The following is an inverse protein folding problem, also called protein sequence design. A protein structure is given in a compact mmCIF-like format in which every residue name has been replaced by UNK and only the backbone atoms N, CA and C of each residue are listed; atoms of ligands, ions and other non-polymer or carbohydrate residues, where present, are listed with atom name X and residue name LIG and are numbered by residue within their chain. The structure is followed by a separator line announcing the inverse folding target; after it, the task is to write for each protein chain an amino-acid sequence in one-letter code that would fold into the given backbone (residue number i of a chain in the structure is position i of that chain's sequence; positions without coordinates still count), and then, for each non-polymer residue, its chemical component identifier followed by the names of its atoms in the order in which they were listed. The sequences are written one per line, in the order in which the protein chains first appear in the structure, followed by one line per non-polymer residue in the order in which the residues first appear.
data_IF_716743427213
#
_entry.id   IF_716743427213
#
_cell.length_a   1.000
_cell.length_b   1.000
_cell.length_c   1.000
_cell.angle_alpha   90.00
_cell.angle_beta   90.00
_cell.angle_gamma   90.00
#
_symmetry.space_group_name_H-M   'P 1'
#
loop_
_entity.id
_entity.type
_entity.pdbx_description
1 polymer ?
#
# COMPACT_ATOMS: atom_id res chain seq x y z
N UNK A 1 8.14 48.57 24.01
CA UNK A 1 7.12 48.82 24.71
C UNK A 1 5.85 49.11 23.90
N UNK A 2 4.66 48.54 24.59
CA UNK A 2 3.49 48.41 24.17
C UNK A 2 2.92 47.20 23.71
N UNK A 3 2.64 46.17 24.66
CA UNK A 3 1.27 46.35 25.37
C UNK A 3 -0.06 46.30 25.36
N UNK A 4 -0.64 45.81 24.61
CA UNK A 4 -2.52 44.84 24.93
C UNK A 4 -2.59 43.26 24.65
N UNK A 5 -3.01 43.30 25.58
CA UNK A 5 -3.47 41.61 26.42
C UNK A 5 -4.97 41.93 26.36
N UNK A 6 -5.73 40.60 25.74
CA UNK A 6 -7.14 40.94 25.53
C UNK A 6 -7.27 39.42 25.42
N UNK A 7 -7.91 38.54 25.99
CA UNK A 7 -9.31 38.50 27.13
C UNK A 7 -9.74 36.91 27.11
N UNK A 8 -9.21 36.44 27.84
CA UNK A 8 -9.73 34.74 28.00
C UNK A 8 -10.99 34.68 28.61
N UNK A 9 -12.33 34.04 28.08
CA UNK A 9 -13.74 33.87 28.51
C UNK A 9 -13.83 32.67 28.73
N UNK A 10 -13.45 32.28 29.91
CA UNK A 10 -14.52 30.81 30.58
C UNK A 10 -15.98 30.80 30.46
N UNK A 11 -16.38 30.34 29.85
CA UNK A 11 -17.71 29.90 30.60
C UNK A 11 -17.80 28.68 31.14
N UNK A 12 -18.24 28.97 32.48
CA UNK A 12 -18.56 27.49 33.63
C UNK A 12 -20.33 27.31 33.40
N UNK A 13 -20.80 25.88 32.81
CA UNK A 13 -21.73 25.50 33.14
C UNK A 13 -22.16 24.51 34.29
N UNK A 14 -22.99 24.42 35.21
CA UNK A 14 -22.93 23.62 36.17
C UNK A 14 -23.38 22.26 36.39
N UNK A 15 -22.92 21.39 36.94
CA UNK A 15 -23.32 20.51 37.97
C UNK A 15 -24.34 20.85 38.71
N UNK A 16 -25.12 19.18 38.08
CA UNK A 16 -26.49 19.20 38.49
C UNK A 16 -26.25 17.65 39.07
N UNK A 17 -26.73 17.99 40.34
CA UNK A 17 -26.88 16.25 40.81
C UNK A 17 -28.09 16.04 41.29
N UNK A 18 -28.33 15.11 41.58
CA UNK A 18 -30.45 14.42 41.93
C UNK A 18 -29.93 13.10 41.64
N UNK A 19 -29.70 11.61 42.63
CA UNK A 19 -30.35 11.42 43.35
C UNK A 19 -31.73 10.52 43.16
N UNK A 20 -31.43 9.02 43.01
CA UNK A 20 -32.16 8.17 43.53
C UNK A 20 -33.31 7.63 43.43
N UNK A 21 -33.90 5.98 43.58
CA UNK A 21 -34.34 5.39 44.13
C UNK A 21 -35.72 5.09 43.12
N UNK A 22 -35.51 3.84 42.64
CA UNK A 22 -36.55 2.74 42.87
C UNK A 22 -36.79 1.33 42.44
N UNK A 23 -36.77 0.59 43.47
CA UNK A 23 -36.81 -0.56 43.14
C UNK A 23 -37.79 -1.86 43.09
N UNK A 24 -37.48 -2.67 42.84
CA UNK A 24 -38.17 -4.05 42.66
C UNK A 24 -38.36 -4.21 41.19
N UNK A 25 -38.46 -6.30 40.80
CA UNK A 25 -38.57 -7.61 41.94
C UNK A 25 -38.94 -8.15 41.27
N UNK A 26 -38.17 -9.24 41.40
CA UNK A 26 -38.45 -10.84 40.94
C UNK A 26 -38.78 -12.15 40.11
N UNK A 27 -38.49 -13.10 40.05
CA UNK A 27 -38.69 -14.53 39.70
C UNK A 27 -38.95 -14.69 38.50
N UNK A 28 -39.38 -15.56 37.92
CA UNK A 28 -38.40 -16.89 38.76
C UNK A 28 -38.46 -18.44 37.19
N UNK A 29 -37.51 -19.70 37.61
CA UNK A 29 -38.16 -20.37 37.11
C UNK A 29 -36.50 -20.78 36.39
N UNK A 30 -36.12 -22.30 36.34
CA UNK A 30 -35.83 -23.19 36.35
C UNK A 30 -35.50 -24.20 35.06
N UNK A 31 -34.41 -24.87 34.70
CA UNK A 31 -34.11 -26.52 35.99
C UNK A 31 -33.83 -27.22 35.10
N UNK A 32 -32.36 -28.00 35.40
CA UNK A 32 -31.67 -29.16 35.62
C UNK A 32 -30.82 -28.93 34.13
N UNK A 33 -29.58 -29.64 34.39
CA UNK A 33 -29.09 -30.71 35.93
C UNK A 33 -28.15 -31.69 34.87
N UNK A 34 -26.82 -31.99 35.78
CA UNK A 34 -26.17 -33.08 35.86
C UNK A 34 -25.44 -33.57 34.74
N UNK A 35 -24.60 -33.85 34.90
CA UNK A 35 -23.26 -34.14 35.43
C UNK A 35 -22.32 -35.46 34.56
N UNK A 36 -21.16 -35.63 35.55
CA UNK A 36 -20.25 -36.33 34.66
C UNK A 36 -18.64 -36.01 35.28
N UNK A 37 -18.30 -36.42 36.45
CA UNK A 37 -16.61 -36.54 37.02
C UNK A 37 -16.16 -37.79 36.44
N UNK A 38 -15.21 -37.93 36.65
CA UNK A 38 -14.21 -39.14 36.32
C UNK A 38 -12.37 -38.84 36.01
N UNK A 39 -11.91 -38.62 37.94
CA UNK A 39 -10.58 -38.45 37.87
C UNK A 39 -9.25 -39.46 37.76
N UNK A 40 -8.40 -39.26 38.08
CA UNK A 40 -6.98 -40.05 37.77
C UNK A 40 -5.99 -40.72 36.86
N UNK A 41 -5.02 -40.49 37.04
CA UNK A 41 -4.21 -40.32 37.75
C UNK A 41 -2.58 -41.45 37.24
N UNK A 42 -1.79 -40.79 37.03
CA UNK A 42 -0.45 -41.88 36.67
C UNK A 42 0.95 -41.09 36.45
N UNK A 43 1.43 -41.18 37.45
CA UNK A 43 3.68 -41.04 37.24
C UNK A 43 4.31 -41.90 36.70
N UNK A 44 5.47 -40.97 36.11
CA UNK A 44 6.77 -41.92 36.15
C UNK A 44 7.09 -42.03 34.75
N UNK A 45 8.43 -41.99 34.23
CA UNK A 45 9.44 -41.71 34.98
C UNK A 45 10.73 -42.40 34.07
N UNK A 46 12.17 -41.57 33.79
CA UNK A 46 13.30 -41.51 33.25
C UNK A 46 13.26 -41.47 31.95
N UNK A 47 14.85 -41.50 30.57
CA UNK A 47 16.05 -41.07 31.67
C UNK A 47 16.70 -40.73 30.55
N UNK A 48 16.96 -39.38 30.38
CA UNK A 48 18.80 -39.43 30.17
C UNK A 48 19.28 -40.27 28.96
N UNK A 49 20.14 -39.36 28.55
CA UNK A 49 21.12 -39.29 26.94
C UNK A 49 21.81 -38.15 26.14
N UNK A 50 22.81 -38.04 27.44
CA UNK A 50 23.85 -37.02 27.22
C UNK A 50 25.36 -37.85 26.34
N UNK A 51 25.66 -37.13 25.35
CA UNK A 51 26.95 -37.25 24.99
C UNK A 51 27.49 -37.23 23.71
N UNK A 52 29.00 -35.87 24.00
CA UNK A 52 29.77 -35.87 22.92
C UNK A 52 30.09 -35.21 21.70
N UNK A 53 30.84 -34.33 21.80
CA UNK A 53 31.39 -33.45 20.84
C UNK A 53 32.86 -34.26 20.78
N UNK A 54 33.07 -33.87 19.44
CA UNK A 54 34.97 -33.27 19.64
C UNK A 54 35.02 -32.78 18.30
N UNK A 55 35.93 -31.94 18.36
CA UNK A 55 36.30 -31.35 17.27
C UNK A 55 36.95 -32.03 16.05
N UNK A 56 37.26 -31.67 14.51
CA UNK A 56 38.04 -32.35 13.63
C UNK A 56 38.13 -30.81 12.44
N UNK A 57 39.35 -30.27 12.44
CA UNK A 57 39.73 -29.21 11.33
C UNK A 57 40.23 -29.71 10.07
N UNK A 58 39.96 -28.79 9.38
CA UNK A 58 40.57 -29.69 7.72
C UNK A 58 39.87 -28.02 6.86
N UNK A 59 40.55 -27.27 5.95
CA UNK A 59 40.52 -26.49 5.26
C UNK A 59 39.84 -26.44 3.69
N UNK A 60 39.34 -25.54 3.38
CA UNK A 60 38.67 -25.71 1.82
C UNK A 60 38.43 -24.10 1.53
N UNK A 61 39.34 -23.38 0.91
CA UNK A 61 38.76 -21.86 0.57
C UNK A 61 38.07 -22.18 -0.53
N UNK A 62 36.89 -21.78 -0.53
CA UNK A 62 36.05 -20.70 -1.70
C UNK A 62 34.81 -20.26 -1.40
N UNK A 63 34.79 -18.64 -2.01
CA UNK A 63 33.89 -18.18 -2.80
C UNK A 63 32.82 -17.38 -1.69
N UNK A 64 33.44 -16.23 -1.39
CA UNK A 64 31.92 -15.25 -1.09
C UNK A 64 31.35 -15.11 -2.13
N UNK A 65 30.14 -15.22 -1.66
CA UNK A 65 28.75 -14.98 -2.37
C UNK A 65 28.45 -13.57 -3.03
N UNK A 66 29.59 -12.69 -3.41
CA UNK A 66 29.00 -11.38 -4.02
C UNK A 66 28.57 -11.56 -5.54
N UNK A 67 27.73 -10.97 -5.48
CA UNK A 67 26.76 -10.56 -6.37
C UNK A 67 26.99 -11.32 -7.87
N UNK A 68 25.76 -11.68 -8.92
CA UNK A 68 26.03 -11.83 -10.13
C UNK A 68 24.87 -10.96 -10.67
N UNK A 69 26.10 -9.87 -11.48
CA UNK A 69 25.42 -8.80 -12.62
C UNK A 69 26.00 -9.73 -13.92
N UNK A 70 25.35 -9.72 -14.57
CA UNK A 70 25.14 -10.16 -15.85
C UNK A 70 25.26 -11.30 -16.52
N UNK A 71 24.77 -11.96 -16.84
CA UNK A 71 24.50 -13.14 -17.89
C UNK A 71 24.45 -12.68 -19.28
N UNK A 72 25.64 -12.53 -20.22
CA UNK A 72 25.69 -11.92 -21.13
C UNK A 72 24.06 -12.61 -22.37
N UNK A 73 23.26 -11.82 -22.84
CA UNK A 73 22.44 -12.00 -23.52
C UNK A 73 22.27 -10.87 -24.64
N UNK A 74 21.19 -11.24 -25.37
CA UNK A 74 21.05 -10.08 -26.57
C UNK A 74 19.73 -10.05 -25.61
N UNK A 75 19.18 -8.77 -24.82
CA UNK A 75 18.17 -8.78 -24.58
C UNK A 75 16.90 -7.93 -25.64
N UNK A 76 17.83 -6.81 -26.53
CA UNK A 76 16.94 -6.61 -27.83
C UNK A 76 17.74 -6.34 -29.05
N UNK A 77 16.98 -5.74 -30.27
CA UNK A 77 18.10 -5.08 -31.12
C UNK A 77 16.85 -3.56 -31.56
N UNK A 78 16.13 -3.63 -30.98
CA UNK A 78 14.91 -2.25 -30.93
C UNK A 78 14.44 -1.88 -29.14
N UNK A 79 14.80 -0.31 -28.88
CA UNK A 79 13.88 0.00 -28.42
C UNK A 79 12.06 -0.44 -28.07
N UNK A 80 11.84 -0.79 -29.26
CA UNK A 80 10.86 -1.30 -30.02
C UNK A 80 10.22 -3.04 -29.24
N UNK A 81 11.17 -3.34 -29.21
CA UNK A 81 11.26 -5.22 -28.90
C UNK A 81 11.45 -4.60 -27.21
N UNK A 82 12.12 -3.72 -26.53
CA UNK A 82 12.17 -3.84 -24.99
C UNK A 82 10.47 -2.90 -24.89
N UNK A 83 9.87 -2.52 -25.54
CA UNK A 83 8.49 -1.78 -25.29
C UNK A 83 7.47 -2.91 -24.99
N UNK A 84 7.87 -4.19 -26.02
CA UNK A 84 7.02 -4.96 -25.84
C UNK A 84 7.38 -5.94 -25.31
N UNK A 85 8.74 -6.15 -24.59
CA UNK A 85 8.98 -7.22 -23.45
C UNK A 85 9.13 -6.74 -22.41
N UNK A 86 9.02 -5.33 -21.87
CA UNK A 86 8.89 -4.94 -20.57
C UNK A 86 7.57 -3.33 -20.21
N UNK A 87 7.00 -2.99 -21.58
CA UNK A 87 6.06 -2.04 -21.44
C UNK A 87 6.68 -1.13 -21.85
N UNK A 88 5.49 0.24 -21.69
CA UNK A 88 5.68 1.22 -21.93
C UNK A 88 6.89 2.00 -21.70
N UNK A 89 7.47 1.88 -20.26
CA UNK A 89 8.41 2.62 -19.22
C UNK A 89 9.82 1.72 -19.72
N UNK A 90 9.91 1.01 -21.20
CA UNK A 90 11.41 1.04 -21.73
C UNK A 90 11.53 1.97 -22.58
N UNK A 91 12.79 2.61 -22.49
CA UNK A 91 13.00 3.84 -22.93
C UNK A 91 14.70 3.41 -23.81
N UNK A 92 15.54 2.22 -23.55
CA UNK A 92 16.06 2.16 -24.68
C UNK A 92 16.56 1.00 -25.16
N UNK A 93 17.38 0.80 -26.24
CA UNK A 93 17.69 -0.93 -26.44
C UNK A 93 19.17 -0.15 -26.27
N UNK A 94 20.35 -0.53 -24.69
CA UNK A 94 21.49 -0.34 -24.85
C UNK A 94 22.37 -1.29 -25.35
N UNK A 95 22.98 -0.86 -26.29
CA UNK A 95 24.20 -1.74 -27.26
C UNK A 95 23.36 -3.06 -28.29
N UNK A 96 22.05 -2.24 -28.41
CA UNK A 96 21.52 -2.70 -29.79
C UNK A 96 21.97 -3.50 -30.98
N UNK A 97 21.40 -4.73 -31.34
CA UNK A 97 22.48 -5.52 -32.11
C UNK A 97 23.43 -6.13 -31.54
N UNK A 98 23.90 -6.10 -30.70
CA UNK A 98 25.14 -7.03 -30.30
C UNK A 98 24.49 -8.01 -29.35
N UNK A 99 25.35 -9.18 -28.35
CA UNK A 99 25.48 -9.94 -27.77
C UNK A 99 25.83 -9.26 -26.29
N UNK A 100 25.39 -8.03 -25.97
CA UNK A 100 25.46 -7.10 -25.02
C UNK A 100 24.26 -6.57 -24.75
N UNK A 101 23.19 -6.02 -25.47
CA UNK A 101 21.93 -5.53 -25.92
C UNK A 101 21.08 -6.07 -25.03
N UNK A 102 21.20 -4.64 -23.95
CA UNK A 102 19.74 -4.64 -22.94
C UNK A 102 19.23 -3.16 -22.90
N UNK A 103 17.99 -3.99 -22.62
CA UNK A 103 16.61 -3.58 -22.21
C UNK A 103 16.66 -1.94 -21.33
N UNK A 104 16.63 -0.72 -21.34
CA UNK A 104 17.13 0.15 -20.45
C UNK A 104 15.27 0.58 -20.28
N UNK A 105 14.94 1.09 -19.05
CA UNK A 105 14.03 1.67 -18.59
C UNK A 105 14.75 2.77 -17.40
N UNK A 106 14.78 3.87 -18.14
CA UNK A 106 15.76 5.26 -17.13
C UNK A 106 17.20 4.79 -17.61
N UNK A 107 17.76 4.88 -16.93
CA UNK A 107 19.35 5.12 -16.71
C UNK A 107 19.53 3.49 -16.16
N UNK A 108 18.43 2.12 -15.58
CA UNK A 108 18.72 1.27 -15.22
C UNK A 108 18.16 0.19 -16.57
N UNK A 109 19.25 -0.89 -16.40
CA UNK A 109 18.20 -2.41 -16.94
C UNK A 109 16.92 -2.53 -16.78
N UNK A 110 16.46 -2.83 -17.26
CA UNK A 110 14.53 -2.80 -16.96
C UNK A 110 14.54 -4.24 -16.51
N UNK A 111 13.80 -4.04 -15.24
CA UNK A 111 13.48 -5.24 -14.88
C UNK A 111 12.27 -5.91 -15.14
N UNK A 112 11.31 -7.07 -14.52
CA UNK A 112 9.86 -7.35 -14.97
C UNK A 112 8.85 -6.48 -14.70
N UNK A 113 7.78 -6.15 -15.39
CA UNK A 113 6.88 -4.62 -15.88
C UNK A 113 7.66 -3.17 -16.19
N UNK A 114 8.86 -3.54 -16.71
CA UNK A 114 9.58 -1.94 -17.29
C UNK A 114 9.63 -1.14 -16.54
N UNK A 115 9.35 -1.31 -14.93
CA UNK A 115 9.61 0.14 -13.95
C UNK A 115 10.71 -0.31 -13.39
N UNK A 116 11.59 1.42 -13.26
CA UNK A 116 12.65 1.15 -12.75
C UNK A 116 12.83 1.85 -11.33
N UNK A 117 13.23 1.86 -9.99
CA UNK A 117 12.83 1.88 -8.88
C UNK A 117 12.07 1.06 -7.79
N UNK A 118 11.19 1.73 -7.15
CA UNK A 118 10.57 1.35 -5.66
C UNK A 118 8.89 2.06 -5.97
N UNK A 119 8.03 1.23 -4.86
CA UNK A 119 6.85 2.02 -5.36
C UNK A 119 6.22 1.58 -3.51
N UNK A 120 5.96 3.06 -3.33
CA UNK A 120 4.72 3.67 -2.27
C UNK A 120 3.72 3.45 -2.40
N UNK A 121 2.46 3.57 -1.62
CA UNK A 121 1.35 3.86 -1.88
C UNK A 121 0.50 4.20 -0.30
N UNK A 122 -0.05 5.02 -0.57
CA UNK A 122 -1.07 5.48 0.37
C UNK A 122 -2.30 5.51 0.55
N UNK A 123 -3.19 4.73 0.66
CA UNK A 123 -4.82 5.03 0.53
C UNK A 123 -5.82 5.23 1.92
N UNK A 124 -6.48 5.83 1.83
CA UNK A 124 -7.38 6.53 2.75
C UNK A 124 -8.55 5.15 3.22
N UNK A 125 -9.81 4.78 2.48
CA UNK A 125 -10.72 4.04 2.32
C UNK A 125 -11.43 3.90 3.77
N UNK A 126 -11.09 4.89 4.55
CA UNK A 126 -11.84 4.77 6.13
C UNK A 126 -12.88 5.77 6.88
N UNK A 127 -12.31 6.63 6.15
CA UNK A 127 -13.22 7.63 6.25
C UNK A 127 -14.17 8.79 5.06
N UNK A 128 -15.16 9.16 4.90
CA UNK A 128 -15.67 10.07 3.38
C UNK A 128 -16.44 9.17 2.05
N UNK A 129 -15.71 8.45 1.74
CA UNK A 129 -16.07 7.71 0.99
C UNK A 129 -15.63 6.11 0.64
N UNK A 130 -15.60 5.58 -0.82
CA UNK A 130 -15.10 4.06 -0.29
C UNK A 130 -14.82 3.34 -1.58
N UNK A 131 -14.13 4.58 -2.86
CA UNK A 131 -13.52 4.15 -3.21
C UNK A 131 -12.33 3.31 -3.11
N UNK A 132 -11.55 3.88 -2.61
CA UNK A 132 -10.45 3.09 -2.21
C UNK A 132 -10.43 1.73 -1.69
N UNK A 133 -11.67 1.72 -1.11
CA UNK A 133 -11.45 0.17 -0.32
C UNK A 133 -11.79 -0.96 -2.16
N UNK A 134 -12.18 -0.38 -2.55
CA UNK A 134 -12.09 -1.17 -4.17
C UNK A 134 -11.37 -1.25 -5.01
N UNK A 135 -10.44 0.66 -4.76
CA UNK A 135 -9.33 0.65 -6.01
C UNK A 135 -8.11 -0.09 -4.93
N UNK A 136 -7.83 -0.23 -3.98
CA UNK A 136 -6.81 -1.50 -3.04
C UNK A 136 -6.60 -2.61 -3.87
N UNK A 137 -7.62 -3.50 -3.84
CA UNK A 137 -7.32 -4.98 -4.39
C UNK A 137 -6.98 -4.95 -5.84
N UNK A 138 -7.38 -3.45 -6.89
CA UNK A 138 -7.34 -3.24 -7.99
C UNK A 138 -5.46 -3.37 -8.53
N UNK A 139 -5.21 -2.23 -7.28
CA UNK A 139 -4.31 -1.13 -7.00
C UNK A 139 -2.89 -3.09 -7.03
N UNK A 140 -2.93 -3.74 -6.21
CA UNK A 140 -2.29 -4.64 -5.55
C UNK A 140 -2.18 -5.52 -7.07
N UNK A 141 -3.22 -5.73 -7.62
CA UNK A 141 -3.91 -7.03 -8.82
C UNK A 141 -2.85 -6.45 -10.13
N UNK A 142 -2.64 -5.28 -10.52
CA UNK A 142 -1.92 -4.81 -11.16
C UNK A 142 -0.71 -4.87 -11.31
N UNK A 143 -0.16 -4.24 -9.72
CA UNK A 143 1.02 -4.51 -9.24
C UNK A 143 1.45 -5.98 -9.67
N UNK A 144 1.07 -7.10 -9.03
CA UNK A 144 1.50 -8.50 -9.36
C UNK A 144 1.04 -8.66 -10.51
N UNK A 145 -0.03 -8.35 -11.73
CA UNK A 145 0.01 -8.82 -12.99
C UNK A 145 1.49 -8.14 -13.96
N UNK A 146 1.94 -7.01 -13.18
CA UNK A 146 3.23 -6.24 -13.72
C UNK A 146 4.38 -7.33 -13.22
N UNK A 147 4.69 -8.12 -12.10
CA UNK A 147 5.44 -9.14 -11.30
C UNK A 147 6.21 -7.60 -10.39
N UNK A 148 5.54 -6.99 -10.03
CA UNK A 148 6.21 -5.67 -9.29
C UNK A 148 5.56 -5.93 -7.44
N UNK A 149 5.61 -6.94 -6.98
CA UNK A 149 5.84 -7.19 -5.83
C UNK A 149 6.51 -6.93 -4.66
N UNK A 150 7.99 -7.46 -5.47
CA UNK A 150 9.22 -7.27 -4.89
C UNK A 150 9.67 -5.19 -4.78
N UNK A 151 8.98 -4.63 -5.83
CA UNK A 151 9.18 -3.03 -5.80
C UNK A 151 8.27 -2.23 -4.94
N UNK A 152 6.84 -2.73 -4.40
CA UNK A 152 6.34 -2.54 -3.54
C UNK A 152 7.11 -2.46 -1.87
N UNK A 153 7.75 -1.24 -1.57
CA UNK A 153 8.64 -1.13 -0.22
C UNK A 153 7.21 -0.57 0.76
N UNK A 154 6.57 -0.07 0.45
CA UNK A 154 5.89 0.25 1.18
C UNK A 154 4.45 0.70 1.04
N UNK A 155 3.36 0.50 2.19
CA UNK A 155 2.14 0.59 1.66
C UNK A 155 0.98 0.85 3.25
N UNK A 156 0.50 2.02 2.81
CA UNK A 156 0.18 2.37 4.30
C UNK A 156 -2.01 2.87 3.44
N UNK A 157 -2.71 2.32 4.50
CA UNK A 157 -4.13 2.45 5.03
C UNK A 157 -4.76 3.06 5.79
N UNK A 158 -5.72 4.13 5.47
CA UNK A 158 -6.97 4.11 6.50
C UNK A 158 -5.77 5.52 7.06
N UNK A 159 -5.74 6.36 5.91
CA UNK A 159 -4.62 7.60 6.26
C UNK A 159 -5.23 8.20 6.42
N UNK A 160 -6.95 8.61 6.74
CA UNK A 160 -7.68 9.55 7.29
C UNK A 160 -7.31 9.59 9.00
N UNK A 161 -6.11 10.48 9.67
CA UNK A 161 -6.06 10.20 10.85
C UNK A 161 -6.85 10.79 12.04
N UNK A 162 -7.89 11.85 11.94
CA UNK A 162 -8.96 12.69 12.98
C UNK A 162 -9.96 11.48 12.52
N UNK A 163 -10.56 10.99 11.71
CA UNK A 163 -11.83 10.62 11.88
C UNK A 163 -11.92 9.15 10.94
N UNK A 164 -12.78 7.77 11.59
CA UNK A 164 -12.75 6.82 11.78
C UNK A 164 -13.72 6.11 11.55
N UNK A 165 -14.29 6.03 9.99
CA UNK A 165 -15.89 4.76 9.93
C UNK A 165 -15.38 3.55 10.19
N UNK A 166 -16.11 2.76 11.27
CA UNK A 166 -15.95 1.66 11.54
C UNK A 166 -16.05 0.39 10.68
N UNK A 167 -17.37 0.68 9.74
CA UNK A 167 -17.73 -0.25 8.60
C UNK A 167 -16.91 0.32 7.54
N UNK A 168 -16.51 0.92 6.43
CA UNK A 168 -15.48 1.76 5.73
C UNK A 168 -14.04 1.10 6.36
N UNK A 169 -13.88 1.33 7.50
CA UNK A 169 -12.17 1.18 8.12
C UNK A 169 -12.36 -0.73 8.65
N UNK A 170 -13.16 -1.27 8.29
CA UNK A 170 -13.32 -3.08 8.22
C UNK A 170 -13.14 -3.57 7.09
N UNK A 171 -13.72 -2.71 6.19
CA UNK A 171 -13.53 -3.43 4.85
C UNK A 171 -12.24 -2.89 4.11
N UNK A 172 -11.79 -1.73 4.33
CA UNK A 172 -10.53 -1.58 4.16
C UNK A 172 -9.60 -2.07 4.40
N UNK A 173 -9.62 -2.84 6.05
CA UNK A 173 -8.42 -3.84 6.00
C UNK A 173 -8.28 -5.47 5.77
N UNK A 174 -9.88 -5.67 5.00
CA UNK A 174 -10.10 -6.65 4.23
C UNK A 174 -9.38 -6.13 2.78
N UNK A 175 -9.73 -5.22 2.41
CA UNK A 175 -9.28 -5.25 0.95
C UNK A 175 -7.67 -4.78 0.78
N UNK A 176 -6.96 -4.23 1.76
CA UNK A 176 -5.75 -4.65 2.21
C UNK A 176 -4.74 -5.34 1.96
N UNK A 177 -5.61 -6.24 3.34
CA UNK A 177 -4.54 -7.27 3.59
C UNK A 177 -5.53 -9.08 3.19
N UNK A 178 -6.76 -9.06 2.66
CA UNK A 178 -6.98 -10.04 2.65
C UNK A 178 -6.72 -11.37 1.46
N UNK A 179 -5.93 -10.37 0.60
CA UNK A 179 -5.36 -11.74 -0.70
C UNK A 179 -4.10 -11.07 -0.80
N UNK A 180 -3.00 -10.44 0.18
CA UNK A 180 -1.61 -10.17 -0.02
C UNK A 180 -0.63 -11.09 0.02
N UNK A 181 -0.89 -12.75 0.19
CA UNK A 181 0.16 -13.37 0.15
C UNK A 181 -0.33 -14.31 -1.12
N UNK A 182 -1.40 -14.17 -1.52
CA UNK A 182 -1.74 -15.14 -2.74
C UNK A 182 -1.16 -14.18 -3.60
N UNK A 183 -1.35 -13.04 -3.94
CA UNK A 183 -0.17 -12.01 -4.77
C UNK A 183 0.84 -11.95 -4.69
N UNK A 184 1.42 -12.48 -3.68
CA UNK A 184 2.84 -12.45 -3.51
C UNK A 184 3.77 -11.16 -2.71
N UNK A 185 2.66 -10.58 -2.23
CA UNK A 185 3.58 -8.84 -1.31
C UNK A 185 3.77 -9.37 -0.11
N UNK A 186 5.30 -8.92 0.25
CA UNK A 186 5.87 -8.86 1.44
C UNK A 186 4.85 -7.94 2.54
N UNK A 187 3.83 -8.37 3.45
CA UNK A 187 2.87 -8.25 4.64
C UNK A 187 3.79 -7.17 5.61
N UNK A 188 5.03 -7.60 5.77
CA UNK A 188 5.67 -6.73 6.49
C UNK A 188 6.13 -4.76 5.86
N UNK A 189 5.63 -4.25 4.85
CA UNK A 189 4.91 -3.54 4.33
C UNK A 189 3.97 -2.51 4.41
N UNK A 190 3.06 -3.11 5.27
CA UNK A 190 1.48 -3.02 4.88
C UNK A 190 1.24 -2.19 6.32
N UNK A 191 0.87 -1.36 5.96
CA UNK A 191 0.83 -0.23 7.82
C UNK A 191 -0.51 -0.19 7.36
N UNK A 192 -1.24 -0.30 8.69
CA UNK A 192 -2.84 0.53 8.97
C UNK A 192 -2.26 2.38 9.97
N UNK A 193 -2.83 2.95 9.45
CA UNK A 193 -2.43 4.17 10.27
C UNK A 193 -2.75 4.82 11.20
N UNK A 194 -4.30 3.64 11.36
CA UNK A 194 -4.95 4.53 12.79
C UNK A 194 -4.31 3.13 13.86
N UNK A 195 -3.90 2.70 13.76
CA UNK A 195 -2.78 2.00 14.73
C UNK A 195 -1.22 1.60 14.74
N UNK A 196 -1.02 1.98 13.68
CA UNK A 196 0.80 1.94 13.37
C UNK A 196 1.25 3.26 12.95
N UNK A 197 0.41 4.70 12.97
CA UNK A 197 0.80 5.33 12.27
C UNK A 197 2.28 5.63 12.85
N UNK A 198 3.05 5.41 13.51
CA UNK A 198 4.71 5.78 13.86
C UNK A 198 5.25 4.76 13.16
N UNK A 199 5.31 3.65 12.93
CA UNK A 199 5.32 2.55 12.32
C UNK A 199 5.62 3.22 10.60
N UNK A 200 4.41 3.00 10.35
CA UNK A 200 4.09 3.71 8.48
C UNK A 200 5.21 5.26 8.25
N UNK A 201 4.96 5.99 9.35
CA UNK A 201 5.94 7.23 9.43
C UNK A 201 7.76 6.61 9.11
N UNK A 202 7.93 5.81 10.27
CA UNK A 202 8.76 5.21 10.31
C UNK A 202 9.23 4.72 8.79
N UNK A 203 8.73 3.37 8.41
CA UNK A 203 9.06 3.08 7.12
C UNK A 203 9.10 3.69 5.78
N UNK A 204 7.91 5.18 5.94
CA UNK A 204 8.31 6.22 4.83
C UNK A 204 9.44 6.81 4.77
N UNK A 205 9.93 7.38 5.96
CA UNK A 205 11.46 7.61 5.99
C UNK A 205 12.59 6.92 5.45
N UNK A 206 12.40 5.56 6.05
CA UNK A 206 13.49 4.52 5.78
C UNK A 206 13.38 4.46 4.46
N UNK A 207 12.29 4.26 3.18
CA UNK A 207 12.43 3.98 2.34
C UNK A 207 12.34 5.23 1.21
N UNK A 208 12.63 5.90 1.85
CA UNK A 208 13.07 7.24 1.30
C UNK A 208 14.59 7.66 1.71
N UNK A 209 14.81 7.13 2.41
CA UNK A 209 16.52 7.42 2.72
C UNK A 209 17.41 6.16 1.73
N UNK A 210 16.74 5.32 1.41
CA UNK A 210 17.40 4.43 0.52
C UNK A 210 17.13 5.03 -0.70
N UNK A 211 16.85 5.67 -1.31
CA UNK A 211 16.70 6.04 -2.18
C UNK A 211 17.95 6.75 -3.54
N UNK A 212 17.88 6.37 -4.01
CA UNK A 212 19.23 7.12 -5.21
C UNK A 212 18.69 7.41 -6.97
N UNK A 213 19.54 7.85 -7.85
CA UNK A 213 19.30 8.10 -8.97
C UNK A 213 19.15 6.99 -9.83
N UNK A 214 19.42 5.74 -9.20
CA UNK A 214 19.50 4.17 -10.30
C UNK A 214 18.16 3.53 -9.65
N UNK A 215 17.77 4.08 -8.29
CA UNK A 215 16.64 3.23 -7.78
C UNK A 215 15.84 4.21 -7.06
N UNK A 216 15.06 5.13 -7.84
CA UNK A 216 14.54 6.20 -7.40
C UNK A 216 12.98 5.71 -6.19
N UNK A 217 12.07 6.40 -5.61
CA UNK A 217 10.48 5.92 -4.95
C UNK A 217 9.81 7.19 -6.34
N UNK A 218 8.80 5.92 -6.42
CA UNK A 218 7.25 6.50 -6.73
C UNK A 218 6.60 6.14 -5.48
N UNK A 219 6.19 6.86 -5.00
CA UNK A 219 4.76 7.38 -3.93
C UNK A 219 3.26 7.26 -4.53
N UNK A 220 2.65 6.59 -4.92
CA UNK A 220 1.45 6.71 -4.89
C UNK A 220 0.81 7.38 -3.72
N UNK A 221 -0.30 8.58 -4.25
CA UNK A 221 -0.80 9.00 -3.08
C UNK A 221 -2.35 9.25 -3.44
N UNK A 222 -3.06 8.12 -2.55
CA UNK A 222 -4.36 8.23 -3.36
C UNK A 222 -5.49 8.49 -2.18
N UNK A 223 -5.03 9.54 -1.36
CA UNK A 223 -5.81 10.04 -0.18
C UNK A 223 -4.86 11.37 0.24
N UNK A 224 -5.81 11.85 1.48
CA UNK A 224 -4.87 13.16 2.22
C UNK A 224 -3.12 12.53 1.92
N UNK A 225 -2.55 14.03 1.96
CA UNK A 225 -1.51 14.18 2.22
C UNK A 225 -0.18 14.15 3.70
N UNK A 226 -1.04 14.19 5.00
CA UNK A 226 -0.44 13.99 6.07
C UNK A 226 0.59 12.63 6.38
N UNK A 227 0.08 11.49 6.12
CA UNK A 227 0.43 10.44 6.49
C UNK A 227 1.94 10.70 5.51
N UNK A 228 1.75 10.82 4.56
CA UNK A 228 3.35 11.12 3.59
C UNK A 228 4.00 12.16 3.79
N UNK A 229 3.27 13.49 4.63
CA UNK A 229 3.73 14.65 4.66
C UNK A 229 4.76 13.99 6.01
N UNK A 230 3.97 13.85 6.87
CA UNK A 230 5.43 13.25 8.04
C UNK A 230 6.40 12.14 7.98
N UNK A 231 6.18 11.26 6.70
CA UNK A 231 7.51 10.30 6.45
C UNK A 231 8.38 11.18 5.45
N UNK A 232 8.10 12.26 4.93
CA UNK A 232 9.19 13.02 3.86
C UNK A 232 9.37 13.83 5.05
N UNK A 233 8.83 14.63 6.10
CA UNK A 233 9.68 15.37 6.89
C UNK A 233 10.49 14.56 8.25
N UNK A 234 10.39 13.42 8.11
CA UNK A 234 10.99 12.41 8.68
C UNK A 234 12.45 11.70 8.02
N UNK A 235 12.35 11.78 6.90
CA UNK A 235 13.52 11.40 5.48
C UNK A 235 14.89 12.56 5.60
N UNK A 236 15.76 11.95 5.05
CA UNK A 236 17.30 12.83 4.56
C UNK A 236 16.88 13.74 3.77
N UNK A 237 16.71 15.12 3.71
CA UNK A 237 16.64 16.01 2.72
C UNK A 237 17.74 15.88 1.29
N UNK A 238 18.91 15.22 1.39
CA UNK A 238 19.54 14.92 0.44
C UNK A 238 19.05 13.75 -0.62
N UNK A 239 18.20 13.16 -0.12
CA UNK A 239 17.40 11.85 -0.95
C UNK A 239 15.38 12.48 -1.30
N UNK A 240 15.11 13.34 -0.79
CA UNK A 240 14.37 13.51 -1.31
C UNK A 240 13.61 14.00 -2.89
N UNK A 241 15.68 14.56 -3.71
CA UNK A 241 15.29 14.23 -4.64
C UNK A 241 14.90 13.26 -5.85
N UNK A 242 15.01 11.78 -5.30
CA UNK A 242 15.19 10.84 -5.68
C UNK A 242 13.09 10.33 -5.27
N UNK A 243 12.65 11.06 -5.06
CA UNK A 243 11.15 10.93 -4.57
C UNK A 243 10.05 11.62 -5.50
N UNK A 244 9.49 11.19 -6.17
CA UNK A 244 8.04 11.19 -7.32
C UNK A 244 6.92 10.85 -6.61
N UNK A 245 5.93 11.74 -6.25
CA UNK A 245 4.58 11.73 -5.94
C UNK A 245 3.82 11.72 -6.74
N UNK A 246 2.68 10.76 -7.08
CA UNK A 246 1.78 10.43 -7.98
C UNK A 246 0.44 10.84 -7.60
N UNK A 247 -0.31 11.37 -7.97
CA UNK A 247 -1.53 11.48 -7.36
C UNK A 247 -2.53 11.62 -8.64
N UNK A 248 -4.04 11.81 -9.18
CA UNK A 248 -4.60 11.96 -9.91
C UNK A 248 -6.00 13.21 -9.53
N UNK A 249 -6.05 12.98 -8.23
CA UNK A 249 -7.44 14.10 -8.02
C UNK A 249 -7.35 15.21 -6.94
N UNK A 250 -7.67 16.67 -7.48
CA UNK A 250 -7.82 17.13 -6.34
C UNK A 250 -8.32 17.41 -4.94
N UNK A 251 -9.46 16.23 -4.54
CA UNK A 251 -9.96 15.14 -3.58
C UNK A 251 -8.24 15.34 -2.87
N UNK A 252 -8.27 13.50 -3.56
CA UNK A 252 -6.32 13.21 -2.52
C UNK A 252 -5.43 14.33 -2.60
N UNK A 253 -5.88 15.85 -3.04
CA UNK A 253 -4.07 16.48 -3.13
C UNK A 253 -4.51 18.12 -2.13
N UNK A 254 -5.60 18.51 -1.76
CA UNK A 254 -6.11 19.21 -1.21
C UNK A 254 -7.20 19.53 0.53
N UNK A 255 -7.33 17.99 0.42
CA UNK A 255 -8.50 17.60 1.17
C UNK A 255 -8.03 18.18 2.66
N UNK A 256 -8.52 19.16 3.60
CA UNK A 256 -7.75 19.29 4.60
C UNK A 256 -9.18 18.57 5.92
N UNK A 257 -8.68 17.63 6.89
CA UNK A 257 -9.79 17.34 7.47
C UNK A 257 -9.20 18.15 9.16
N UNK A 258 -8.50 18.29 9.37
CA UNK A 258 -8.32 19.16 10.29
C UNK A 258 -7.19 20.13 10.82
N UNK A 259 -7.04 21.33 11.41
CA UNK A 259 -6.19 22.05 11.27
C UNK A 259 -4.60 21.84 11.20
N UNK A 260 -4.22 20.95 11.67
CA UNK A 260 -3.10 20.37 11.70
C UNK A 260 -2.82 19.14 10.65
N UNK A 261 -3.09 18.78 9.68
CA UNK A 261 -2.86 17.72 8.61
C UNK A 261 -2.76 18.99 7.37
N UNK A 262 -1.66 18.37 6.51
CA UNK A 262 -0.86 19.25 5.76
C UNK A 262 -1.18 18.84 4.11
N UNK A 263 -1.81 19.67 3.08
CA UNK A 263 -1.70 19.34 1.77
C UNK A 263 -0.31 19.46 1.44
N UNK A 264 -1.12 18.55 -0.25
CA UNK A 264 0.07 18.38 -1.05
C UNK A 264 0.67 19.91 -1.45
N UNK A 265 0.01 21.31 -1.70
CA UNK A 265 0.90 22.16 -1.85
C UNK A 265 1.90 22.41 -0.49
N UNK A 266 1.69 22.43 0.95
CA UNK A 266 2.37 22.56 1.76
C UNK A 266 3.26 21.72 1.70
N UNK A 267 3.19 20.61 1.37
CA UNK A 267 4.35 19.55 1.38
C UNK A 267 5.38 19.95 0.08
N UNK A 268 4.95 20.15 -1.21
CA UNK A 268 5.56 20.74 -2.27
C UNK A 268 6.35 22.33 -1.88
N UNK A 269 6.04 23.00 -0.96
CA UNK A 269 6.13 23.86 -0.12
C UNK A 269 7.28 24.18 0.51
N UNK A 270 7.32 22.90 1.74
CA UNK A 270 8.14 22.93 2.47
C UNK A 270 9.26 22.14 2.03
N UNK A 271 9.00 20.94 1.11
CA UNK A 271 10.21 20.16 -0.05
C UNK A 271 10.16 20.28 -1.12
N UNK A 272 11.04 21.19 -1.23
CA UNK A 272 10.83 21.67 -2.92
C UNK A 272 11.57 20.19 -4.02
N UNK A 273 12.51 19.47 -3.44
CA UNK A 273 13.23 18.55 -3.40
C UNK A 273 12.26 17.71 -4.10
N UNK A 274 10.91 17.44 -3.61
CA UNK A 274 10.50 16.33 -3.89
C UNK A 274 9.26 16.58 -5.30
N UNK A 275 9.11 15.68 -5.84
CA UNK A 275 8.74 15.77 -7.48
C UNK A 275 7.14 15.77 -7.77
N UNK A 276 6.82 15.85 -8.15
CA UNK A 276 5.24 15.72 -8.35
C UNK A 276 4.66 15.55 -9.58
N UNK A 277 4.03 14.26 -9.91
CA UNK A 277 3.01 14.22 -11.42
C UNK A 277 1.79 14.05 -10.43
N UNK A 278 0.94 15.01 -11.03
CA UNK A 278 -0.45 15.09 -11.58
C UNK A 278 -0.61 14.47 -12.67
N UNK A 279 -1.26 12.91 -12.82
CA UNK A 279 -2.24 12.66 -13.53
C UNK A 279 -3.43 13.36 -13.93
N UNK A 280 -4.18 13.17 -15.15
CA UNK A 280 -5.60 13.12 -15.37
C UNK A 280 -6.15 12.38 -14.41
N UNK A 281 -7.55 13.21 -13.74
CA UNK A 281 -8.53 12.76 -13.20
C UNK A 281 -9.07 11.20 -14.01
N UNK A 282 -8.90 9.95 -12.93
CA UNK A 282 -8.91 8.63 -12.97
C UNK A 282 -10.53 8.61 -12.98
N UNK A 283 -11.30 9.13 -12.64
CA UNK A 283 -12.96 9.52 -12.23
C UNK A 283 -13.49 9.69 -13.78
N UNK A 284 -12.85 10.08 -14.76
CA UNK A 284 -13.17 9.81 -16.02
C UNK A 284 -13.11 9.30 -16.60
N UNK A 285 -12.46 7.90 -16.38
CA UNK A 285 -12.24 7.14 -17.35
C UNK A 285 -12.81 5.48 -16.75
N UNK A 286 -11.86 4.28 -17.35
CA UNK A 286 -12.69 3.05 -16.94
C UNK A 286 -12.52 2.71 -15.86
N UNK A 287 -11.64 3.23 -14.64
CA UNK A 287 -11.48 2.81 -13.40
C UNK A 287 -12.83 3.40 -12.80
N UNK A 288 -13.30 4.46 -13.16
CA UNK A 288 -14.78 4.92 -12.41
C UNK A 288 -15.78 4.19 -13.47
N UNK A 289 -16.44 3.36 -13.12
CA UNK A 289 -17.58 2.62 -14.07
C UNK A 289 -18.43 1.46 -13.34
N UNK A 290 -19.51 0.97 -13.75
CA UNK A 290 -20.43 0.60 -12.99
C UNK A 290 -20.13 -1.00 -12.81
N UNK A 291 -20.00 -1.61 -11.47
CA UNK A 291 -19.61 -2.63 -11.27
C UNK A 291 -19.59 -3.74 -12.33
N UNK A 292 -20.71 -3.65 -13.25
CA UNK A 292 -20.87 -4.89 -14.26
C UNK A 292 -19.78 -4.85 -14.88
N UNK A 293 -19.21 -3.66 -15.06
CA UNK A 293 -18.25 -3.58 -16.23
C UNK A 293 -16.75 -4.13 -16.33
N UNK A 294 -16.47 -4.89 -14.83
CA UNK A 294 -15.58 -5.73 -14.10
C UNK A 294 -15.98 -7.51 -13.95
N UNK A 295 -17.25 -7.34 -14.57
CA UNK A 295 -17.79 -9.08 -14.41
C UNK A 295 -16.75 -9.76 -14.96
N UNK A 296 -16.35 -9.39 -15.78
CA UNK A 296 -14.64 -10.27 -16.58
C UNK A 296 -13.83 -10.97 -15.86
N UNK A 297 -13.58 -10.12 -14.61
CA UNK A 297 -12.55 -10.89 -13.50
C UNK A 297 -13.35 -11.99 -13.20
N UNK A 298 -14.44 -12.32 -12.86
CA UNK A 298 -15.10 -13.57 -13.03
C UNK A 298 -14.41 -14.80 -13.15
N UNK A 299 -14.41 -14.83 -14.76
CA UNK A 299 -13.75 -15.54 -15.75
C UNK A 299 -12.25 -15.41 -15.70
N UNK A 300 -11.88 -14.68 -15.03
CA UNK A 300 -9.71 -14.59 -15.04
C UNK A 300 -9.48 -15.55 -14.26
N UNK A 301 -9.58 -15.76 -12.89
CA UNK A 301 -9.59 -16.50 -12.19
C UNK A 301 -9.87 -15.91 -10.78
N UNK A 302 -9.57 -17.08 -9.86
CA UNK A 302 -9.78 -17.04 -8.50
C UNK A 302 -9.72 -15.53 -7.72
N UNK A 303 -8.18 -15.64 -8.29
CA UNK A 303 -7.85 -13.66 -7.66
C UNK A 303 -8.66 -12.84 -8.03
N UNK A 304 -8.99 -12.52 -9.30
CA UNK A 304 -9.50 -11.59 -10.04
C UNK A 304 -10.89 -11.55 -9.48
N UNK A 305 -11.73 -12.80 -9.52
CA UNK A 305 -12.80 -12.94 -8.77
C UNK A 305 -12.85 -12.34 -7.21
N UNK A 306 -11.56 -12.63 -6.65
CA UNK A 306 -11.78 -11.83 -5.21
C UNK A 306 -11.69 -10.64 -5.16
N UNK A 307 -11.07 -9.54 -5.74
CA UNK A 307 -10.86 -8.57 -6.34
C UNK A 307 -12.13 -7.76 -6.81
N UNK A 308 -12.68 -8.37 -7.34
CA UNK A 308 -14.03 -8.06 -8.42
C UNK A 308 -15.10 -8.36 -7.01
N UNK A 309 -14.88 -8.93 -5.82
CA UNK A 309 -15.97 -9.01 -4.97
C UNK A 309 -15.50 -8.19 -4.14
N UNK A 310 -14.49 -7.70 -3.57
CA UNK A 310 -14.33 -6.29 -2.85
C UNK A 310 -15.12 -5.10 -3.77
N UNK A 311 -14.97 -5.14 -4.67
CA UNK A 311 -15.24 -3.51 -5.52
C UNK A 311 -16.73 -3.37 -5.31
N UNK A 312 -17.45 -5.03 -5.21
CA UNK A 312 -18.68 -4.96 -5.19
C UNK A 312 -19.17 -4.34 -3.30
N UNK A 313 -18.25 -4.73 -3.02
CA UNK A 313 -18.47 -4.84 -0.89
C UNK A 313 -18.29 -3.58 -0.99
N UNK A 314 -17.17 -2.51 -1.68
CA UNK A 314 -16.60 -1.22 -1.33
C UNK A 314 -18.31 -0.49 -1.40
N UNK A 315 -18.86 -0.18 -2.80
CA UNK A 315 -19.41 0.92 -3.31
C UNK A 315 -20.78 1.25 -3.60
N UNK A 316 -21.75 -0.03 -2.95
CA UNK A 316 -22.96 -0.26 -3.14
C UNK A 316 -23.27 -0.01 -4.44
N UNK A 317 -22.76 0.07 -5.89
CA UNK A 317 -23.44 0.04 -7.06
C UNK A 317 -22.55 1.32 -8.08
N UNK A 318 -21.65 1.88 -7.07
CA UNK A 318 -20.92 3.40 -7.63
C UNK A 318 -19.79 2.32 -8.90
N UNK A 319 -19.05 1.83 -8.47
CA UNK A 319 -18.03 1.28 -9.14
C UNK A 319 -16.67 2.21 -9.06
N UNK A 320 -16.33 2.90 -8.48
CA UNK A 320 -15.60 3.73 -8.20
C UNK A 320 -13.75 3.20 -8.00
N UNK A 321 -13.27 2.87 -8.51
CA UNK A 321 -11.86 2.15 -8.43
C UNK A 321 -10.49 3.09 -8.78
N UNK A 322 -11.17 4.28 -8.91
CA UNK A 322 -10.16 5.42 -9.90
C UNK A 322 -8.67 5.70 -9.14
N UNK A 323 -8.10 5.51 -8.09
CA UNK A 323 -6.74 5.61 -7.41
C UNK A 323 -6.23 4.56 -8.30
N UNK A 324 -6.77 3.28 -8.04
CA UNK A 324 -6.27 1.79 -9.30
C UNK A 324 -5.50 2.44 -10.30
N UNK A 325 -6.15 3.39 -11.10
CA UNK A 325 -5.68 4.35 -12.36
C UNK A 325 -4.15 4.66 -12.21
N UNK A 326 -3.96 4.90 -11.24
CA UNK A 326 -2.45 5.45 -10.75
C UNK A 326 -1.80 4.93 -10.89
N UNK A 327 -1.62 3.15 -10.27
CA UNK A 327 -0.82 2.02 -10.45
C UNK A 327 -1.08 1.60 -12.26
N UNK A 328 -1.97 1.58 -12.60
CA UNK A 328 -2.13 1.55 -14.00
C UNK A 328 -1.16 2.27 -15.04
N UNK A 329 -1.02 3.93 -14.70
CA UNK A 329 -0.46 4.80 -15.09
C UNK A 329 0.79 4.11 -15.09
N UNK A 330 1.05 4.36 -13.91
CA UNK A 330 2.79 3.72 -13.68
C UNK A 330 3.49 2.57 -14.16
N UNK A 331 2.37 1.85 -14.50
CA UNK A 331 3.25 0.32 -15.11
C UNK A 331 2.82 0.78 -16.46
N UNK A 332 1.98 1.24 -17.07
CA UNK A 332 1.59 1.57 -18.51
C UNK A 332 1.72 2.74 -19.30
N UNK A 333 1.63 3.63 -18.51
CA UNK A 333 2.13 5.37 -19.10
C UNK A 333 0.73 5.44 -19.83
N UNK A 334 -0.19 4.53 -19.38
CA UNK A 334 -1.74 4.78 -20.38
C UNK A 334 -2.47 5.88 -19.00
N UNK A 335 -2.91 7.10 -19.23
CA UNK A 335 -3.33 7.89 -18.24
C UNK A 335 -4.84 8.13 -18.69
N UNK A 336 -5.41 7.40 -19.96
CA UNK A 336 -7.26 7.15 -20.35
C UNK A 336 -7.00 5.85 -20.84
N UNK A 337 -6.87 5.02 -19.68
CA UNK A 337 -7.29 3.26 -20.07
C UNK A 337 -8.53 3.24 -20.23
N UNK A 338 -8.73 2.85 -21.39
CA UNK A 338 -10.35 2.00 -21.68
C UNK A 338 -10.51 0.99 -21.04
N UNK A 339 -11.77 0.60 -20.65
CA UNK A 339 -11.98 -0.92 -19.73
C UNK A 339 -11.16 -2.32 -21.12
N UNK A 340 -11.38 -2.12 -22.62
CA UNK A 340 -10.71 -3.47 -23.17
C UNK A 340 -8.82 -3.21 -22.71
N UNK A 341 -8.31 -1.88 -22.32
CA UNK A 341 -7.00 -2.25 -21.90
C UNK A 341 -6.46 -2.66 -21.15
N UNK A 342 -7.71 -2.16 -19.64
CA UNK A 342 -7.21 -2.64 -18.70
C UNK A 342 -7.49 -4.77 -18.73
N UNK A 343 -8.56 -4.99 -19.58
CA UNK A 343 -8.67 -6.71 -20.03
C UNK A 343 -7.41 -6.93 -20.65
N UNK A 344 -7.10 -5.98 -21.89
CA UNK A 344 -5.77 -6.38 -22.11
C UNK A 344 -4.53 -6.97 -21.46
N UNK A 345 -4.71 -5.55 -20.45
CA UNK A 345 -3.34 -5.72 -19.23
C UNK A 345 -3.28 -7.05 -18.51
N UNK A 346 -4.68 -7.37 -18.21
CA UNK A 346 -4.86 -8.57 -17.53
C UNK A 346 -5.34 -10.31 -18.65
N UNK A 347 -4.71 -9.80 -19.62
CA UNK A 347 -4.44 -11.16 -20.89
C UNK A 347 -6.35 -11.47 -20.86
N UNK A 348 -7.24 -10.61 -21.17
CA UNK A 348 -8.73 -11.06 -21.15
C UNK A 348 -9.31 -10.66 -22.30
#
# INVERSE_FOLDING_TARGET
MRWLALGMAMALIPLGCGSDDDAGGSASGGSGGASGAGATGGTGGGSAGAGGGSAGTGGGAAGAGGGSAGAAGDDCNTTAECKQKYGSGATDCLNSQSDQSVCMCGTSPCTQGGFSGRIAVSADGNFHDRDDIGATPVTLAILAQAKLQAKLVHYDHSSHLAQNDSDQYGDMIASTTGHLSEFGFDQNVVFDDQTQLSAAVANIAKVIDASTASDPLTFIVAGPFEVTYQGVAAASADKLQYVTLLSHSTWNEDHEHVPAEHTKDELLADFPAVKFIKISDQNANAFKSSPSAWDWMNAAGADLTWVRGRMVQAEYAEGDNSDAGMAFYLVTGNEKATMNDIKTFFGQ
#
